data_IF_339064447773
#
_entry.id   IF_339064447773
#
_cell.length_a   1.000
_cell.length_b   1.000
_cell.length_c   1.000
_cell.angle_alpha   90.00
_cell.angle_beta   90.00
_cell.angle_gamma   90.00
#
_symmetry.space_group_name_H-M   'P 1'
#
loop_
_entity.id
_entity.type
_entity.pdbx_description
1 polymer ?
#
# COMPACT_ATOMS: atom_id res chain seq x y z
N UNK A 1 13.26 -29.96 -23.06
CA UNK A 1 13.58 -28.92 -22.18
C UNK A 1 12.45 -27.69 -22.22
N UNK A 2 11.47 -28.09 -21.77
CA UNK A 2 10.50 -26.89 -21.91
C UNK A 2 10.66 -25.10 -20.77
N UNK A 3 10.35 -24.50 -22.20
CA UNK A 3 10.21 -23.14 -21.35
C UNK A 3 10.31 -23.01 -20.05
N UNK A 4 11.23 -22.56 -19.01
CA UNK A 4 10.61 -21.79 -18.01
C UNK A 4 9.90 -20.23 -18.45
N UNK A 5 8.57 -20.38 -18.00
CA UNK A 5 7.96 -19.40 -18.35
C UNK A 5 8.13 -18.55 -17.09
N UNK A 6 8.82 -17.38 -17.68
CA UNK A 6 9.08 -15.99 -17.00
C UNK A 6 7.92 -15.60 -16.59
N UNK A 7 7.41 -15.88 -15.17
CA UNK A 7 6.65 -15.61 -14.25
C UNK A 7 6.67 -13.91 -14.31
N UNK A 8 5.51 -13.56 -15.57
CA UNK A 8 5.51 -11.90 -15.15
C UNK A 8 4.81 -11.62 -13.68
N UNK A 9 6.20 -10.41 -13.29
CA UNK A 9 5.44 -9.49 -12.37
C UNK A 9 4.14 -10.04 -11.87
N UNK A 10 3.05 -10.36 -11.02
CA UNK A 10 2.04 -10.32 -10.93
C UNK A 10 1.58 -9.03 -10.47
N UNK A 11 0.73 -8.14 -10.79
CA UNK A 11 0.86 -6.66 -10.23
C UNK A 11 0.26 -7.25 -8.70
N UNK A 12 0.49 -6.22 -8.30
CA UNK A 12 0.33 -6.47 -6.55
C UNK A 12 -1.66 -6.35 -6.48
N UNK A 13 -2.73 -7.23 -5.74
CA UNK A 13 -3.65 -7.22 -5.59
C UNK A 13 -4.30 -5.90 -5.06
N UNK A 14 -5.29 -4.97 -6.24
CA UNK A 14 -5.58 -3.80 -5.56
C UNK A 14 -6.82 -4.38 -4.64
N UNK A 15 -6.98 -3.11 -3.38
CA UNK A 15 -7.89 -3.30 -2.89
C UNK A 15 -9.48 -3.74 -3.33
N UNK A 16 -9.95 -4.11 -3.09
CA UNK A 16 -11.02 -4.17 -4.18
C UNK A 16 -12.05 -3.64 -2.65
N UNK A 17 -13.43 -2.25 -3.42
CA UNK A 17 -14.42 -2.42 -2.46
C UNK A 17 -15.02 -2.99 -1.80
N UNK A 18 -15.33 -3.14 -0.51
CA UNK A 18 -16.49 -4.13 -0.27
C UNK A 18 -18.19 -3.82 -0.55
N UNK A 19 -18.99 -4.31 -1.01
CA UNK A 19 -20.16 -4.27 -1.12
C UNK A 19 -20.60 -3.46 0.10
N UNK A 20 -21.82 -2.49 0.40
CA UNK A 20 -22.21 -1.83 1.10
C UNK A 20 -23.06 -1.35 1.47
N UNK A 21 -24.06 -1.86 0.59
CA UNK A 21 -26.09 -2.00 0.66
C UNK A 21 -26.39 -2.56 1.72
N UNK A 22 -25.66 -3.66 1.71
CA UNK A 22 -25.88 -4.73 3.26
C UNK A 22 -25.66 -4.31 4.95
N UNK A 23 -24.83 -3.61 4.87
CA UNK A 23 -24.12 -2.89 5.68
C UNK A 23 -25.01 -2.28 6.65
N UNK A 24 -25.00 -2.37 7.88
CA UNK A 24 -25.80 -1.50 9.03
C UNK A 24 -24.63 -0.21 9.26
N UNK A 25 -24.91 0.90 9.74
CA UNK A 25 -24.43 2.27 10.47
C UNK A 25 -23.27 1.38 11.08
N UNK A 26 -23.19 0.77 12.12
CA UNK A 26 -22.23 0.60 12.69
C UNK A 26 -20.88 -0.70 12.02
N UNK A 27 -21.76 -1.09 11.01
CA UNK A 27 -20.59 -1.84 10.66
C UNK A 27 -19.66 -1.20 9.40
N UNK A 28 -20.27 -0.05 8.94
CA UNK A 28 -19.65 0.87 7.99
C UNK A 28 -18.64 2.08 9.14
N UNK A 29 -19.18 2.30 10.08
CA UNK A 29 -18.30 2.79 10.85
C UNK A 29 -16.80 1.74 10.94
N UNK A 30 -17.07 0.36 11.30
CA UNK A 30 -15.87 0.05 11.81
C UNK A 30 -15.55 -0.17 10.77
N UNK A 31 -16.08 -0.68 9.06
CA UNK A 31 -15.13 -0.61 7.81
C UNK A 31 -14.34 0.23 7.72
N UNK A 32 -14.97 1.94 8.12
CA UNK A 32 -14.33 3.08 8.01
C UNK A 32 -12.86 3.20 8.82
N UNK A 33 -13.18 2.81 10.31
CA UNK A 33 -12.07 2.58 11.13
C UNK A 33 -10.91 1.77 10.44
N UNK A 34 -11.52 0.21 9.78
CA UNK A 34 -10.46 -0.46 9.63
C UNK A 34 -9.69 0.16 8.01
N UNK A 35 -10.39 0.81 7.33
CA UNK A 35 -9.74 1.92 6.08
C UNK A 35 -8.47 2.32 6.80
N UNK A 36 -8.95 3.36 7.73
CA UNK A 36 -8.18 4.84 7.80
C UNK A 36 -6.64 3.93 8.91
N UNK A 37 -7.04 2.55 9.57
CA UNK A 37 -5.84 2.16 9.59
C UNK A 37 -5.17 1.44 9.13
N UNK A 38 -5.19 0.71 7.98
CA UNK A 38 -5.15 0.58 6.66
C UNK A 38 -4.14 1.46 6.09
N UNK A 39 -4.52 2.94 5.61
CA UNK A 39 -4.22 4.19 5.16
C UNK A 39 -2.77 4.94 6.44
N UNK A 40 -2.98 4.28 7.35
CA UNK A 40 -2.09 4.94 8.47
C UNK A 40 -0.74 3.94 8.61
N UNK A 41 -0.80 2.92 8.06
CA UNK A 41 0.18 1.76 8.09
C UNK A 41 0.99 2.37 6.69
N UNK A 42 0.20 2.56 5.49
CA UNK A 42 0.80 3.07 4.05
C UNK A 42 1.67 3.94 4.16
N UNK A 43 1.12 4.83 4.81
CA UNK A 43 1.45 6.23 5.11
C UNK A 43 2.94 6.23 5.94
N UNK A 44 2.83 5.33 7.05
CA UNK A 44 4.10 5.11 8.10
C UNK A 44 5.41 4.24 6.62
N UNK A 45 5.05 3.41 6.08
CA UNK A 45 5.91 2.70 5.23
C UNK A 45 6.37 3.91 3.98
N UNK A 46 5.55 4.42 3.29
CA UNK A 46 5.69 5.86 2.40
C UNK A 46 6.94 6.54 3.15
N UNK A 47 6.63 7.23 4.23
CA UNK A 47 7.71 8.30 5.01
C UNK A 47 9.20 7.33 5.53
N UNK A 48 9.08 6.10 5.85
CA UNK A 48 10.01 4.98 5.80
C UNK A 48 11.02 4.77 4.44
N UNK A 49 10.19 4.90 3.15
CA UNK A 49 10.94 4.61 1.42
C UNK A 49 11.48 6.04 1.37
N UNK A 50 10.81 7.45 1.78
CA UNK A 50 11.20 8.54 1.47
C UNK A 50 12.40 9.19 2.43
N UNK A 51 12.60 8.83 3.11
CA UNK A 51 13.36 8.70 4.76
C UNK A 51 15.17 8.44 3.75
N UNK A 52 14.64 6.97 3.57
CA UNK A 52 15.77 6.47 3.02
C UNK A 52 16.23 7.30 1.74
N UNK A 53 15.46 7.48 0.74
CA UNK A 53 15.69 8.30 -0.45
C UNK A 53 15.99 9.77 -0.15
N UNK A 54 15.86 10.33 0.68
CA UNK A 54 16.27 11.63 1.32
C UNK A 54 17.48 11.68 1.93
N UNK A 55 18.00 10.95 2.68
CA UNK A 55 19.55 10.24 3.35
C UNK A 55 20.35 9.88 1.93
N UNK A 56 19.55 8.97 0.84
CA UNK A 56 20.66 9.35 -0.06
C UNK A 56 20.89 10.23 -0.90
N UNK A 57 19.77 10.75 -1.31
CA UNK A 57 19.74 12.47 -2.19
C UNK A 57 20.87 13.23 -1.59
N UNK A 58 21.12 13.74 0.12
CA UNK A 58 21.80 14.44 0.73
C UNK A 58 22.90 13.64 0.47
N UNK A 59 23.59 12.37 0.65
CA UNK A 59 24.90 12.01 0.58
C UNK A 59 25.48 12.05 -1.33
N UNK A 60 24.45 12.36 -2.39
CA UNK A 60 24.62 12.47 -3.20
C UNK A 60 24.58 14.16 -3.68
N UNK A 61 24.11 14.67 -3.39
CA UNK A 61 24.16 15.94 -3.10
C UNK A 61 25.29 16.64 -2.29
N UNK A 62 26.72 16.31 -2.38
CA UNK A 62 27.48 17.45 -1.91
C UNK A 62 27.52 18.50 -2.70
N UNK A 63 28.01 20.17 -2.20
CA UNK A 63 27.58 21.17 -2.66
C UNK A 63 27.61 21.50 -4.48
#
# INVERSE_FOLDING_TARGET
>A
MALEEEAEPRQPARLQPMVLDMMGVAELRSYIAALQAEIERVDKEITRKETHRNAADAFFRQP
#
